data_IF_707690497336
#
_entry.id   IF_707690497336
#
_cell.length_a   1.000
_cell.length_b   1.000
_cell.length_c   1.000
_cell.angle_alpha   90.00
_cell.angle_beta   90.00
_cell.angle_gamma   90.00
#
_symmetry.space_group_name_H-M   'P 1'
#
loop_
_entity.id
_entity.type
_entity.pdbx_description
1 polymer ?
#
# COMPACT_ATOMS: atom_id res chain seq x y z
N UNK A 1 -35.93 -28.58 25.46
CA UNK A 1 -34.74 -27.98 25.63
C UNK A 1 -34.30 -28.32 24.41
N UNK A 2 -34.31 -26.79 23.75
CA UNK A 2 -33.81 -26.93 22.14
C UNK A 2 -33.18 -25.85 21.95
N UNK A 3 -31.66 -26.91 21.98
CA UNK A 3 -30.30 -25.98 21.91
C UNK A 3 -30.06 -25.61 20.25
N UNK A 4 -30.47 -24.34 19.73
CA UNK A 4 -30.29 -23.81 18.16
C UNK A 4 -28.59 -23.23 18.69
N UNK A 5 -27.70 -23.28 17.65
CA UNK A 5 -27.12 -22.29 17.07
C UNK A 5 -26.18 -23.31 16.52
N UNK A 6 -26.28 -23.27 14.84
CA UNK A 6 -25.86 -22.44 14.27
C UNK A 6 -24.59 -22.63 13.74
N UNK A 7 -23.82 -22.85 12.62
CA UNK A 7 -23.32 -22.03 11.78
C UNK A 7 -21.58 -21.60 12.22
N UNK A 8 -21.07 -22.85 11.68
CA UNK A 8 -19.64 -22.63 11.55
C UNK A 8 -19.34 -22.37 10.12
N UNK A 9 -19.83 -21.05 10.17
CA UNK A 9 -19.68 -20.36 8.56
C UNK A 9 -18.05 -19.67 8.33
N UNK A 10 -17.31 -20.12 7.57
CA UNK A 10 -16.55 -19.12 6.85
C UNK A 10 -15.55 -17.93 7.55
N UNK A 11 -14.22 -17.96 8.31
CA UNK A 11 -13.95 -17.51 8.49
C UNK A 11 -12.27 -17.63 7.30
N UNK A 12 -12.89 -17.41 6.34
CA UNK A 12 -12.02 -16.72 5.10
C UNK A 12 -11.71 -15.45 4.91
N UNK A 13 -11.33 -14.40 4.15
CA UNK A 13 -10.79 -13.02 4.23
C UNK A 13 -10.11 -12.49 5.09
N UNK A 14 -8.97 -12.76 5.86
CA UNK A 14 -7.85 -11.52 5.68
C UNK A 14 -6.90 -11.60 4.93
N UNK A 15 -6.56 -12.47 3.51
CA UNK A 15 -5.47 -12.67 3.00
C UNK A 15 -5.48 -11.50 2.03
N UNK A 16 -4.68 -10.53 1.92
CA UNK A 16 -4.22 -9.49 1.53
C UNK A 16 -5.30 -8.30 1.49
N UNK A 17 -4.80 -7.26 2.06
CA UNK A 17 -4.46 -6.42 0.69
C UNK A 17 -2.85 -5.53 1.22
N UNK A 18 -1.64 -5.85 1.04
CA UNK A 18 -0.90 -4.82 1.18
C UNK A 18 0.23 -5.53 0.39
N UNK A 19 -0.31 -6.04 -1.07
CA UNK A 19 0.44 -6.39 -2.01
C UNK A 19 -0.07 -5.52 -3.28
N UNK A 20 0.69 -4.23 -3.39
CA UNK A 20 2.06 -4.37 -4.22
C UNK A 20 2.28 -3.23 -3.97
N UNK A 21 3.56 -2.87 -3.69
CA UNK A 21 4.90 -2.44 -4.11
C UNK A 21 4.64 -2.26 -5.94
N UNK A 22 3.54 -2.20 -6.37
CA UNK A 22 4.03 -1.27 -8.03
C UNK A 22 3.40 -0.07 -8.39
N UNK A 23 4.20 0.71 -8.74
CA UNK A 23 3.17 2.00 -9.62
C UNK A 23 1.97 1.53 -10.12
N UNK A 24 1.03 1.99 -9.23
CA UNK A 24 -0.35 1.63 -9.84
C UNK A 24 -0.80 3.60 -10.11
N UNK A 25 -0.33 3.89 -10.48
CA UNK A 25 -0.87 5.67 -11.34
C UNK A 25 -2.09 5.02 -11.86
N UNK A 26 -2.52 4.58 -12.72
CA UNK A 26 -3.75 4.62 -13.35
C UNK A 26 -4.55 3.02 -13.93
N UNK A 27 -3.37 2.19 -14.10
CA UNK A 27 -4.29 0.88 -14.46
C UNK A 27 -4.36 -0.30 -13.21
N UNK A 28 -5.45 -1.01 -12.98
CA UNK A 28 -5.89 -2.21 -12.23
C UNK A 28 -7.31 -1.99 -12.03
N UNK A 29 -7.58 -3.69 -12.01
CA UNK A 29 -9.13 -3.77 -11.78
C UNK A 29 -9.74 -3.29 -10.28
N UNK A 30 -8.27 -3.12 -9.27
CA UNK A 30 -8.95 -3.12 -7.97
C UNK A 30 -8.09 -1.54 -7.16
N UNK A 31 -8.70 -0.60 -8.58
CA UNK A 31 -8.30 0.96 -8.41
C UNK A 31 -9.64 1.03 -6.79
N UNK A 32 -8.82 1.35 -5.66
CA UNK A 32 -9.34 2.00 -4.72
C UNK A 32 -9.70 3.70 -4.68
N UNK A 33 -9.60 4.57 -5.73
CA UNK A 33 -9.69 5.75 -6.35
C UNK A 33 -9.90 5.56 -8.03
N UNK A 34 -10.56 6.22 -8.64
CA UNK A 34 -10.97 6.33 -9.82
C UNK A 34 -10.41 7.49 -10.06
N UNK A 35 -9.40 7.69 -10.06
CA UNK A 35 -8.76 8.82 -11.10
C UNK A 35 -8.75 10.12 -12.09
N UNK A 36 -9.95 9.17 -12.86
CA UNK A 36 -10.44 9.96 -14.35
C UNK A 36 -11.00 10.94 -13.52
N UNK A 37 -12.64 9.91 -12.67
CA UNK A 37 -13.36 10.73 -12.58
C UNK A 37 -13.18 11.91 -11.01
N UNK A 38 -11.91 11.41 -10.51
CA UNK A 38 -12.06 12.30 -9.39
C UNK A 38 -10.50 13.44 -9.82
N UNK A 39 -9.87 13.47 -10.42
CA UNK A 39 -9.14 14.53 -10.87
C UNK A 39 -9.82 15.04 -12.49
N UNK A 40 -10.99 14.36 -12.91
CA UNK A 40 -11.69 15.32 -14.38
C UNK A 40 -10.58 15.11 -15.37
N UNK A 41 -10.20 14.37 -15.20
CA UNK A 41 -9.33 14.15 -16.76
C UNK A 41 -9.83 13.93 -17.92
N UNK A 42 -8.93 14.94 -18.90
CA UNK A 42 -9.38 15.47 -20.60
C UNK A 42 -8.97 13.61 -20.90
N UNK A 43 -9.82 13.55 -22.26
CA UNK A 43 -9.82 12.20 -22.74
C UNK A 43 -8.08 12.32 -23.54
N UNK A 44 -7.75 13.76 -23.60
CA UNK A 44 -6.21 13.28 -24.13
C UNK A 44 -5.42 13.21 -22.84
N UNK A 45 -5.21 13.71 -21.24
CA UNK A 45 -4.65 13.37 -20.61
C UNK A 45 -4.32 11.96 -20.27
N UNK A 46 -5.64 11.32 -20.43
CA UNK A 46 -6.02 10.29 -20.39
C UNK A 46 -5.50 9.45 -21.36
N UNK A 47 -5.41 9.21 -22.55
CA UNK A 47 -4.65 8.66 -23.35
C UNK A 47 -2.84 9.04 -23.56
N UNK A 48 -2.80 10.39 -22.64
CA UNK A 48 -1.25 10.59 -22.37
C UNK A 48 -0.30 9.68 -21.25
N UNK A 49 -1.32 9.57 -20.18
CA UNK A 49 -1.11 8.51 -19.04
C UNK A 49 -1.01 6.75 -19.41
N UNK A 50 -1.95 6.91 -20.28
CA UNK A 50 -2.65 4.80 -21.07
C UNK A 50 -0.46 4.55 -21.52
N UNK A 51 -0.27 5.75 -22.63
CA UNK A 51 0.86 5.99 -23.17
C UNK A 51 1.88 5.53 -22.26
N UNK A 52 2.21 6.45 -21.50
CA UNK A 52 3.15 6.47 -20.25
C UNK A 52 3.50 5.20 -19.71
N UNK A 53 2.06 4.48 -18.98
CA UNK A 53 1.88 3.30 -18.46
C UNK A 53 2.11 2.36 -19.48
N UNK A 54 1.99 2.24 -20.47
CA UNK A 54 1.94 0.88 -21.37
C UNK A 54 3.78 1.13 -22.10
N UNK A 55 4.56 2.16 -22.07
CA UNK A 55 5.85 1.89 -22.45
C UNK A 55 6.92 1.97 -21.04
N UNK A 56 6.23 1.94 -20.14
CA UNK A 56 7.06 1.42 -18.80
C UNK A 56 6.46 -0.10 -18.09
N UNK A 57 5.52 -0.86 -18.71
CA UNK A 57 4.61 -1.93 -18.11
C UNK A 57 6.02 -3.08 -18.45
N UNK A 58 7.22 -2.97 -19.06
CA UNK A 58 8.13 -3.59 -18.89
C UNK A 58 8.92 -4.23 -17.81
N UNK A 59 9.56 -2.52 -17.71
CA UNK A 59 10.52 -2.10 -16.26
C UNK A 59 9.56 -2.53 -15.09
N UNK A 60 7.92 -2.41 -15.01
CA UNK A 60 7.00 -2.38 -13.54
C UNK A 60 7.09 -4.45 -13.26
N UNK A 61 7.09 -5.13 -14.59
CA UNK A 61 7.35 -6.65 -14.65
C UNK A 61 9.00 -6.87 -13.81
N UNK A 62 10.22 -6.28 -14.33
CA UNK A 62 11.22 -5.87 -13.89
C UNK A 62 11.54 -5.34 -12.17
N UNK A 63 10.81 -4.81 -11.87
CA UNK A 63 10.88 -4.36 -10.27
C UNK A 63 10.12 -5.49 -9.69
N UNK A 64 9.32 -5.81 -9.89
CA UNK A 64 8.49 -7.11 -8.92
C UNK A 64 9.41 -8.45 -8.88
N UNK A 65 10.27 -8.54 -9.59
CA UNK A 65 11.63 -9.89 -9.69
C UNK A 65 12.72 -8.69 -8.61
N UNK A 66 12.84 -7.83 -8.42
CA UNK A 66 13.96 -7.52 -7.38
C UNK A 66 15.12 -6.52 -8.31
N UNK A 67 14.77 -6.66 -9.61
CA UNK A 67 15.82 -5.83 -10.68
C UNK A 67 16.14 -4.36 -10.16
N UNK A 68 17.25 -3.86 -9.92
CA UNK A 68 17.92 -2.81 -9.51
C UNK A 68 17.37 -1.43 -10.80
N UNK A 69 17.46 -2.06 -11.95
CA UNK A 69 17.52 -0.81 -12.89
C UNK A 69 15.87 -0.70 -13.43
N UNK A 70 15.20 -1.22 -12.99
CA UNK A 70 13.78 -0.96 -12.53
C UNK A 70 13.16 0.29 -11.53
N UNK A 71 13.86 0.29 -10.92
CA UNK A 71 13.81 1.61 -9.88
C UNK A 71 13.61 3.18 -10.22
N UNK A 72 15.19 2.63 -11.22
CA UNK A 72 15.76 4.07 -12.04
C UNK A 72 14.49 4.74 -13.24
N UNK A 73 13.59 3.60 -13.82
CA UNK A 73 13.45 3.78 -14.94
C UNK A 73 11.72 4.06 -14.52
N UNK A 74 11.12 3.47 -13.32
CA UNK A 74 10.11 3.76 -12.79
C UNK A 74 9.66 5.04 -12.13
N UNK A 75 10.95 5.44 -11.70
CA UNK A 75 11.16 6.84 -10.94
C UNK A 75 11.06 8.29 -12.19
N UNK A 76 11.04 8.18 -13.33
CA UNK A 76 11.06 8.95 -14.54
C UNK A 76 9.33 8.88 -14.97
N UNK A 77 9.01 7.28 -15.19
CA UNK A 77 7.26 6.89 -15.21
C UNK A 77 6.68 8.00 -14.75
N UNK A 78 7.12 8.70 -12.92
CA UNK A 78 6.45 8.88 -12.20
C UNK A 78 6.36 10.39 -12.51
N UNK A 79 7.22 10.70 -13.27
CA UNK A 79 7.66 12.45 -13.32
C UNK A 79 7.06 12.73 -14.55
N UNK A 80 7.03 11.83 -15.33
CA UNK A 80 6.11 12.00 -16.72
C UNK A 80 4.95 12.33 -16.00
N UNK A 81 4.06 11.37 -15.61
CA UNK A 81 2.58 11.20 -15.42
C UNK A 81 2.34 12.44 -14.38
N UNK A 82 3.05 12.69 -13.67
CA UNK A 82 3.30 14.27 -12.71
C UNK A 82 3.24 15.14 -13.55
N UNK A 83 3.93 15.40 -14.57
CA UNK A 83 3.58 16.78 -15.65
C UNK A 83 2.66 16.80 -16.67
N UNK A 84 1.76 15.30 -16.79
CA UNK A 84 0.41 15.26 -17.47
C UNK A 84 -0.54 16.13 -16.74
N UNK A 85 -0.46 15.91 -15.32
CA UNK A 85 -1.51 17.11 -14.59
C UNK A 85 -0.88 18.06 -14.41
N UNK A 86 -2.25 19.19 -14.09
CA UNK A 86 -2.24 20.46 -14.03
C UNK A 86 -1.46 20.47 -12.21
N UNK A 87 -1.35 21.85 -11.93
CA UNK A 87 -0.91 22.08 -10.20
C UNK A 87 -2.52 21.70 -9.69
N UNK A 88 -3.69 22.29 -10.01
CA UNK A 88 -4.69 21.78 -9.12
C UNK A 88 -5.29 20.41 -9.20
N UNK A 89 -4.78 19.81 -10.48
CA UNK A 89 -4.97 18.25 -10.30
C UNK A 89 -3.75 17.58 -9.13
N UNK A 90 -3.22 17.94 -9.50
CA UNK A 90 -1.79 17.16 -8.42
C UNK A 90 -1.80 17.98 -7.38
N UNK A 91 -2.37 18.80 -6.43
CA UNK A 91 -3.08 19.59 -5.39
C UNK A 91 -3.67 18.24 -4.66
N UNK A 92 -4.45 18.18 -5.72
CA UNK A 92 -6.38 17.41 -5.60
C UNK A 92 -5.93 15.42 -5.46
N UNK A 93 -4.85 15.15 -6.29
CA UNK A 93 -4.10 13.93 -6.20
C UNK A 93 -3.42 13.73 -4.61
N UNK A 94 -3.32 14.28 -3.74
CA UNK A 94 -2.15 14.67 -3.04
C UNK A 94 -3.22 14.85 -2.18
N UNK A 95 -4.55 15.31 -2.13
CA UNK A 95 -5.22 15.42 -0.96
C UNK A 95 -6.04 14.07 -0.80
N UNK A 96 -6.27 13.65 -1.69
CA UNK A 96 -7.15 12.21 -2.07
C UNK A 96 -5.79 11.04 -1.55
N UNK A 97 -5.42 11.38 -1.71
CA UNK A 97 -3.89 10.15 -1.70
C UNK A 97 -3.61 10.22 -0.15
N UNK A 98 -3.29 11.34 0.94
CA UNK A 98 -3.41 11.30 2.36
C UNK A 98 -4.68 11.01 2.67
N UNK A 99 -5.96 11.64 2.30
CA UNK A 99 -6.88 10.89 2.69
C UNK A 99 -7.24 9.48 2.89
N UNK A 100 -7.37 8.58 1.72
CA UNK A 100 -6.76 7.67 1.83
C UNK A 100 -6.32 6.35 2.48
N UNK A 101 -4.91 6.80 2.62
CA UNK A 101 -3.58 6.51 3.54
C UNK A 101 -4.17 6.57 4.64
N UNK A 102 -4.49 8.26 4.90
CA UNK A 102 -5.31 7.71 7.08
C UNK A 102 -6.70 6.61 6.94
N UNK A 103 -7.53 6.71 6.37
CA UNK A 103 -8.58 5.94 6.50
C UNK A 103 -7.83 4.34 6.68
N UNK A 104 -6.84 4.06 5.61
CA UNK A 104 -6.72 2.62 5.96
C UNK A 104 -5.95 2.66 7.30
N UNK A 105 -5.04 3.71 7.78
CA UNK A 105 -4.28 3.16 8.77
C UNK A 105 -5.62 3.04 9.88
N UNK A 106 -6.20 4.08 9.33
CA UNK A 106 -7.14 4.09 11.10
C UNK A 106 -7.79 2.71 11.23
N UNK A 107 -8.09 2.15 9.92
CA UNK A 107 -8.90 0.96 9.74
C UNK A 107 -7.97 -0.21 10.14
N UNK A 108 -6.54 0.02 10.03
CA UNK A 108 -5.66 -1.21 10.51
C UNK A 108 -5.37 -0.98 11.72
N UNK A 109 -5.75 0.27 12.43
CA UNK A 109 -5.53 0.47 13.99
C UNK A 109 -6.48 0.01 15.27
N UNK A 110 -7.65 0.18 14.30
CA UNK A 110 -8.96 -0.42 14.97
C UNK A 110 -9.21 -2.19 14.76
N UNK A 111 -8.09 -2.69 13.75
CA UNK A 111 -8.24 -4.15 13.83
C UNK A 111 -7.02 -4.60 14.90
N UNK A 112 -6.14 -3.90 14.97
CA UNK A 112 -5.38 -4.16 15.68
C UNK A 112 -5.18 -4.24 17.21
N UNK A 113 -5.71 -3.28 17.21
CA UNK A 113 -6.47 -2.45 18.71
C UNK A 113 -7.27 -3.68 19.36
N UNK A 114 -8.30 -3.89 18.81
CA UNK A 114 -9.51 -5.31 18.60
C UNK A 114 -8.32 -6.29 19.13
N UNK A 115 -7.41 -7.08 18.37
CA UNK A 115 -6.68 -8.38 18.22
C UNK A 115 -5.88 -7.82 19.43
N UNK A 116 -5.37 -6.55 19.79
CA UNK A 116 -4.47 -6.77 21.34
C UNK A 116 -5.19 -6.29 22.28
N UNK A 117 -6.87 -6.34 22.16
CA UNK A 117 -7.35 -6.04 23.75
C UNK A 117 -6.93 -5.15 24.08
N UNK A 118 -7.10 -4.25 23.43
CA UNK A 118 -6.17 -2.69 24.09
C UNK A 118 -7.36 -1.78 24.61
N UNK A 119 -7.56 -1.74 25.93
CA UNK A 119 -8.60 -0.64 26.84
C UNK A 119 -9.08 0.13 26.03
N UNK A 120 -10.07 0.68 25.76
CA UNK A 120 -10.32 1.84 25.33
C UNK A 120 -10.03 3.17 24.97
N UNK A 121 -9.70 4.25 26.44
CA UNK A 121 -8.73 4.91 26.43
C UNK A 121 -7.76 4.67 25.52
N UNK A 122 -6.19 4.05 25.74
CA UNK A 122 -5.81 3.70 24.56
C UNK A 122 -5.79 3.35 23.18
N UNK A 123 -7.16 2.40 22.85
CA UNK A 123 -7.27 2.94 21.39
C UNK A 123 -7.66 4.03 20.98
N UNK A 124 -8.55 4.57 21.52
CA UNK A 124 -8.88 6.61 21.47
C UNK A 124 -7.11 7.30 21.24
N UNK A 125 -6.65 7.29 22.14
CA UNK A 125 -5.52 7.87 22.11
C UNK A 125 -4.40 7.13 20.83
N UNK A 126 -4.38 5.88 20.39
CA UNK A 126 -4.05 5.58 19.02
C UNK A 126 -4.68 6.11 17.89
N UNK A 127 -6.09 6.13 17.82
CA UNK A 127 -6.46 6.40 16.60
C UNK A 127 -6.61 7.88 16.54
N UNK A 128 -6.22 8.64 17.57
CA UNK A 128 -6.00 10.45 17.38
C UNK A 128 -4.48 10.61 16.93
N UNK A 129 -3.48 9.52 17.59
CA UNK A 129 -2.04 9.78 17.11
C UNK A 129 -2.36 8.96 15.55
N UNK A 130 -2.74 8.22 15.40
CA UNK A 130 -2.75 8.04 13.85
C UNK A 130 -3.84 8.72 12.85
N UNK A 131 -4.43 9.77 13.66
CA UNK A 131 -4.78 10.31 12.63
C UNK A 131 -4.57 11.96 12.35
N UNK A 132 -3.85 12.09 13.35
CA UNK A 132 -2.54 13.29 13.58
C UNK A 132 -1.09 12.81 12.73
N UNK A 133 -0.91 11.66 12.09
CA UNK A 133 0.41 11.46 11.47
C UNK A 133 0.18 12.26 9.99
N UNK A 134 1.28 13.40 9.74
CA UNK A 134 1.56 13.96 8.81
C UNK A 134 2.18 13.39 7.40
N UNK A 135 1.64 13.07 6.50
CA UNK A 135 2.02 12.32 5.41
C UNK A 135 2.39 13.69 3.89
N UNK A 136 3.86 13.67 3.41
CA UNK A 136 3.90 14.30 2.61
C UNK A 136 4.02 13.60 0.80
N UNK A 137 2.44 13.18 0.91
CA UNK A 137 2.92 12.19 -0.28
C UNK A 137 2.76 13.01 -1.74
N UNK A 138 3.79 12.44 -2.53
CA UNK A 138 3.66 12.52 -4.35
C UNK A 138 2.80 11.90 -4.79
N UNK A 139 2.12 12.21 -5.70
CA UNK A 139 1.45 10.98 -6.35
C UNK A 139 2.12 11.27 -7.97
N UNK A 140 2.26 9.80 -8.45
CA UNK A 140 2.30 8.66 -8.13
C UNK A 140 3.62 8.16 -6.92
N UNK A 141 2.52 7.68 -6.07
CA UNK A 141 3.69 7.32 -4.73
C UNK A 141 5.41 6.34 -5.50
N UNK A 142 6.44 6.77 -4.68
CA UNK A 142 7.64 5.71 -5.08
C UNK A 142 7.95 4.71 -3.78
N UNK A 143 8.28 4.29 -3.87
CA UNK A 143 8.91 2.90 -2.89
C UNK A 143 9.20 3.80 -1.67
N UNK A 144 10.57 4.41 -1.70
CA UNK A 144 10.82 5.03 -0.52
C UNK A 144 9.88 6.11 0.15
N UNK A 145 8.68 6.50 -0.24
CA UNK A 145 7.39 7.13 0.40
C UNK A 145 6.66 6.08 1.14
N UNK A 146 6.21 5.02 0.24
CA UNK A 146 5.57 4.13 0.74
C UNK A 146 6.41 3.23 2.17
N UNK A 147 7.39 2.75 2.28
CA UNK A 147 8.58 2.50 3.08
C UNK A 147 8.66 3.65 4.00
N UNK A 148 8.94 4.68 3.94
CA UNK A 148 8.72 6.01 4.73
C UNK A 148 7.32 5.91 5.57
N UNK A 149 6.19 6.00 4.95
CA UNK A 149 4.72 5.90 5.87
C UNK A 149 4.80 4.92 6.50
N UNK A 150 5.25 3.67 5.89
CA UNK A 150 5.43 2.30 6.97
C UNK A 150 5.85 2.57 7.97
N UNK A 151 7.12 3.46 8.07
CA UNK A 151 8.31 3.48 9.34
C UNK A 151 7.44 4.37 10.11
N UNK A 152 6.84 5.05 9.51
CA UNK A 152 6.61 6.47 10.84
C UNK A 152 4.94 5.58 11.50
N UNK A 153 4.47 5.01 10.88
CA UNK A 153 3.49 4.73 11.57
C UNK A 153 3.79 2.97 12.55
N UNK A 154 4.73 2.17 11.92
CA UNK A 154 5.63 1.50 12.92
C UNK A 154 5.92 2.11 14.61
N UNK A 155 6.78 3.08 13.76
CA UNK A 155 7.61 4.03 15.17
C UNK A 155 5.97 4.46 16.25
N UNK A 156 5.07 5.12 15.56
CA UNK A 156 3.88 5.17 16.61
C UNK A 156 3.61 4.04 17.29
N UNK A 157 3.27 3.18 16.65
CA UNK A 157 2.68 1.56 17.04
C UNK A 157 3.30 1.20 18.36
N UNK A 158 5.13 1.93 17.96
CA UNK A 158 6.10 0.73 19.09
C UNK A 158 5.74 1.76 20.48
N UNK A 159 5.41 3.22 20.42
CA UNK A 159 5.65 4.29 21.37
C UNK A 159 4.69 4.14 21.97
N UNK A 160 3.29 3.59 21.22
CA UNK A 160 1.93 3.48 21.97
C UNK A 160 1.62 2.23 22.80
N UNK A 161 2.52 1.47 22.54
CA UNK A 161 2.28 -0.19 22.76
C UNK A 161 2.86 -0.40 23.98
N UNK A 162 2.66 -1.15 24.79
CA UNK A 162 3.59 -1.70 25.96
C UNK A 162 3.94 -2.86 25.36
N UNK A 163 5.37 -3.39 26.62
CA UNK A 163 5.83 -4.47 26.21
C UNK A 163 5.44 -5.52 25.52
N UNK A 164 4.07 -6.20 26.34
CA UNK A 164 3.78 -6.91 26.00
C UNK A 164 2.71 -7.28 24.74
N UNK A 165 1.92 -6.24 24.47
CA UNK A 165 1.14 -5.64 23.19
C UNK A 165 2.12 -5.50 22.10
N UNK A 166 3.51 -4.91 22.15
CA UNK A 166 4.34 -4.85 21.51
C UNK A 166 5.28 -6.39 20.64
N UNK A 167 5.19 -7.28 22.19
CA UNK A 167 5.62 -8.65 21.78
C UNK A 167 4.57 -9.35 20.94
N UNK A 168 3.66 -9.34 21.40
CA UNK A 168 2.36 -10.32 20.81
C UNK A 168 2.22 -9.76 18.96
N UNK A 169 2.31 -8.07 18.92
CA UNK A 169 2.15 -7.55 17.28
C UNK A 169 3.69 -7.93 16.41
N UNK A 170 4.98 -8.54 17.38
CA UNK A 170 6.40 -8.55 16.68
C UNK A 170 5.89 -10.27 16.42
N UNK A 171 5.71 -11.24 17.28
CA UNK A 171 5.22 -12.19 16.69
C UNK A 171 4.64 -12.54 15.65
N UNK A 172 2.95 -12.17 15.51
CA UNK A 172 2.16 -12.27 14.10
C UNK A 172 2.66 -11.47 13.10
N UNK A 173 3.63 -10.33 13.08
CA UNK A 173 4.56 -10.20 12.22
C UNK A 173 5.49 -11.32 11.74
N UNK A 174 6.53 -11.89 12.16
CA UNK A 174 7.44 -12.92 11.87
C UNK A 174 5.96 -13.89 11.36
N UNK A 175 5.24 -14.76 12.01
CA UNK A 175 4.55 -15.49 11.83
C UNK A 175 3.77 -14.96 10.09
N UNK A 176 3.65 -13.84 9.92
CA UNK A 176 3.57 -13.33 8.39
C UNK A 176 4.25 -13.46 7.42
N UNK A 177 5.60 -12.88 8.08
CA UNK A 177 6.49 -13.08 7.03
C UNK A 177 7.11 -14.60 6.54
N UNK A 178 7.12 -15.24 7.08
CA UNK A 178 7.21 -16.60 7.61
C UNK A 178 6.27 -17.40 6.33
N UNK A 179 5.19 -17.34 6.98
CA UNK A 179 3.96 -17.29 5.23
C UNK A 179 4.05 -16.67 3.85
N UNK A 180 4.59 -16.04 3.91
CA UNK A 180 4.87 -15.08 2.82
C UNK A 180 6.06 -15.47 2.08
N UNK A 181 6.97 -15.56 2.81
CA UNK A 181 8.55 -16.81 2.69
C UNK A 181 8.44 -17.83 1.99
N UNK A 182 7.19 -18.42 2.45
CA UNK A 182 6.92 -20.73 2.09
C UNK A 182 5.67 -19.80 0.56
N UNK A 183 5.25 -19.22 0.49
CA UNK A 183 3.93 -18.34 -0.44
C UNK A 183 5.11 -18.26 -1.70
N UNK A 184 6.51 -17.43 -1.38
CA UNK A 184 7.08 -17.32 -2.44
C UNK A 184 8.08 -18.03 -3.07
N UNK A 185 8.36 -18.84 -2.00
CA UNK A 185 9.26 -20.34 -2.57
C UNK A 185 8.52 -21.31 -3.49
N UNK A 186 7.63 -21.19 -3.40
CA UNK A 186 6.92 -22.69 -4.20
C UNK A 186 6.28 -21.48 -5.76
N UNK A 187 6.43 -20.30 -5.36
CA UNK A 187 6.47 -19.49 -7.12
C UNK A 187 7.81 -19.30 -7.53
N UNK A 188 8.65 -20.30 -8.52
CA UNK A 188 9.82 -20.16 -9.15
C UNK A 188 9.87 -18.62 -9.51
N UNK A 189 10.21 -17.82 -9.36
CA UNK A 189 10.37 -16.42 -10.00
C UNK A 189 11.43 -16.64 -11.13
N UNK A 190 10.83 -16.33 -12.47
CA UNK A 190 11.81 -15.88 -13.61
C UNK A 190 13.26 -14.84 -13.47
N UNK A 191 14.60 -15.44 -13.78
CA UNK A 191 15.21 -14.48 -13.77
C UNK A 191 14.90 -12.82 -14.08
N UNK A 192 15.49 -11.61 -13.36
CA UNK A 192 15.78 -10.63 -13.90
C UNK A 192 16.48 -10.78 -15.59
N UNK A 193 16.20 -10.23 -16.91
CA UNK A 193 16.58 -10.81 -18.51
C UNK A 193 17.88 -9.86 -18.26
N UNK A 194 18.68 -10.98 -17.80
CA UNK A 194 20.25 -10.19 -18.37
C UNK A 194 20.33 -9.50 -19.91
N UNK A 195 20.85 -8.50 -19.48
CA UNK A 195 20.98 -7.95 -20.31
C UNK A 195 21.79 -8.91 -21.30
N UNK A 196 21.65 -8.77 -23.17
CA UNK A 196 22.54 -8.98 -23.74
C UNK A 196 22.85 -8.08 -24.09
N UNK A 197 24.33 -7.64 -23.71
CA UNK A 197 25.38 -6.91 -24.36
C UNK A 197 25.32 -7.28 -26.14
N UNK A 198 25.16 -5.95 -26.87
CA UNK A 198 25.62 -6.31 -27.93
C UNK A 198 26.95 -5.18 -28.06
#
# INVERSE_FOLDING_TARGET
>A
MSLVSVGRIFTLVLAGWWVSAAAWAFEGLHREIDWVKELQLSAAQQQQLEAIEERYQPLRKEQMRGCMRAADGLQKMREEMHQVLDVQQREKARTLMRAQHQQMQLRHTRELAHRLNLPDEQKDALLQAVTNLQDEYQWPLDIAQHGAARQQYETLLQAQLNAGQLAQWQQWREQRQYQWAQSDNDKKKKPCRRQQAE
#
